data_IF_618030121855
#
_entry.id   IF_618030121855
#
_cell.length_a   1.000
_cell.length_b   1.000
_cell.length_c   1.000
_cell.angle_alpha   90.00
_cell.angle_beta   90.00
_cell.angle_gamma   90.00
#
_symmetry.space_group_name_H-M   'P 1'
#
loop_
_entity.id
_entity.type
_entity.pdbx_description
1 polymer ?
#
# COMPACT_ATOMS: atom_id res chain seq x y z
N UNK A 1 14.74 1.19 5.25
CA UNK A 1 13.64 1.69 3.96
C UNK A 1 12.82 2.37 4.44
N UNK A 2 12.09 3.29 3.84
CA UNK A 2 10.36 3.72 4.27
C UNK A 2 9.42 3.38 3.15
N UNK A 3 8.65 2.78 3.03
CA UNK A 3 7.19 2.34 2.62
C UNK A 3 6.37 3.12 3.03
N UNK A 4 5.50 4.01 1.94
CA UNK A 4 3.95 4.92 2.19
C UNK A 4 2.99 3.79 1.51
N UNK A 5 2.26 3.69 2.04
CA UNK A 5 0.90 2.87 1.33
C UNK A 5 0.21 4.25 1.74
N UNK A 6 -0.73 5.21 0.21
CA UNK A 6 -1.83 6.10 0.48
C UNK A 6 -3.35 5.80 -0.38
N UNK A 7 -4.31 5.32 -0.55
CA UNK A 7 -5.30 5.03 -0.53
C UNK A 7 -6.01 6.99 -0.83
N UNK A 8 -5.92 7.17 -2.27
CA UNK A 8 -6.21 8.43 -3.44
C UNK A 8 -7.93 8.71 -2.97
N UNK A 9 -8.80 7.83 -2.90
CA UNK A 9 -10.07 8.34 -2.79
C UNK A 9 -10.64 8.66 -4.03
N UNK A 10 -10.35 7.89 -5.10
CA UNK A 10 -10.66 8.21 -6.82
C UNK A 10 -10.16 8.97 -7.20
N UNK A 11 -9.30 10.13 -6.61
CA UNK A 11 -8.74 11.32 -7.06
C UNK A 11 -7.55 10.54 -8.27
N UNK A 12 -7.72 11.74 -9.33
CA UNK A 12 -7.07 11.49 -10.54
C UNK A 12 -8.19 11.16 -11.45
N UNK A 13 -9.43 10.77 -11.06
CA UNK A 13 -10.34 10.45 -12.22
C UNK A 13 -10.81 11.69 -13.46
N UNK A 14 -10.72 12.89 -12.90
CA UNK A 14 -11.49 13.65 -13.38
C UNK A 14 -10.44 15.27 -12.95
N UNK A 15 -10.25 15.19 -12.08
CA UNK A 15 -9.44 16.53 -11.10
C UNK A 15 -7.99 16.31 -10.97
N UNK A 16 -7.67 16.92 -10.62
CA UNK A 16 -6.04 16.56 -10.20
C UNK A 16 -5.99 16.49 -8.49
N UNK A 17 -4.57 15.69 -8.48
CA UNK A 17 -4.76 15.62 -7.20
C UNK A 17 -4.71 17.04 -6.07
N UNK A 18 -5.24 16.94 -5.01
CA UNK A 18 -4.92 18.16 -4.13
C UNK A 18 -3.58 18.76 -3.85
N UNK A 19 -3.31 20.00 -4.15
CA UNK A 19 -2.73 20.74 -4.02
C UNK A 19 -1.53 20.32 -2.46
N UNK A 20 -2.24 20.11 -1.49
CA UNK A 20 -1.13 19.53 -0.45
C UNK A 20 -0.46 17.89 -0.59
N UNK A 21 -0.92 17.20 -1.76
CA UNK A 21 -0.83 15.77 -2.16
C UNK A 21 0.87 16.16 -2.64
N UNK A 22 1.36 16.72 -3.22
CA UNK A 22 3.15 16.26 -3.56
C UNK A 22 4.03 16.88 -2.29
N UNK A 23 3.75 18.04 -1.40
CA UNK A 23 4.10 18.38 -0.51
C UNK A 23 4.32 17.60 0.64
N UNK A 24 3.53 16.89 0.53
CA UNK A 24 2.95 15.69 2.01
C UNK A 24 4.18 14.12 1.79
N UNK A 25 3.94 14.14 0.18
CA UNK A 25 5.10 13.36 -0.11
C UNK A 25 6.58 13.47 -0.29
N UNK A 26 6.90 14.48 -0.32
CA UNK A 26 8.11 15.37 -0.41
C UNK A 26 8.75 15.46 1.41
N UNK A 27 7.37 15.95 1.96
CA UNK A 27 7.55 15.20 3.97
C UNK A 27 7.49 14.33 4.25
N UNK A 28 7.27 13.15 4.02
CA UNK A 28 7.52 11.76 4.18
C UNK A 28 8.21 11.47 3.44
N UNK A 29 8.78 11.60 2.73
CA UNK A 29 10.13 11.42 1.85
C UNK A 29 10.46 9.91 1.79
N UNK A 30 9.38 8.90 1.01
CA UNK A 30 9.33 7.52 0.64
C UNK A 30 10.50 7.09 0.20
N UNK A 31 11.18 5.98 0.28
CA UNK A 31 11.91 5.51 -1.10
C UNK A 31 10.99 4.65 -2.09
N UNK A 32 9.49 4.15 -1.51
CA UNK A 32 8.83 3.63 -2.22
C UNK A 32 7.17 3.91 -1.74
N UNK A 33 6.56 4.17 -2.74
CA UNK A 33 5.10 5.19 -2.49
C UNK A 33 4.30 4.02 -3.50
N UNK A 34 3.15 3.52 -2.70
CA UNK A 34 1.99 2.85 -3.24
C UNK A 34 0.67 3.66 -2.82
N UNK A 35 0.10 4.01 -4.19
CA UNK A 35 -1.17 4.65 -4.63
C UNK A 35 -2.14 3.76 -4.56
N UNK A 36 -2.82 3.48 -3.64
CA UNK A 36 -4.35 2.66 -4.06
C UNK A 36 -5.78 3.89 -4.47
N UNK A 37 -6.84 3.18 -5.38
CA UNK A 37 -7.64 4.31 -5.57
C UNK A 37 -6.85 5.03 -6.61
N UNK A 38 -5.81 5.14 -7.18
CA UNK A 38 -5.00 5.64 -8.38
C UNK A 38 -6.59 5.16 -9.84
N UNK A 39 -6.68 6.27 -10.35
CA UNK A 39 -7.08 6.35 -12.01
C UNK A 39 -6.70 6.81 -12.81
N UNK A 40 -6.23 5.93 -13.96
CA UNK A 40 -5.79 6.47 -15.17
C UNK A 40 -6.34 7.70 -16.05
N UNK A 41 -5.79 9.25 -15.69
CA UNK A 41 -6.55 10.27 -16.28
C UNK A 41 -5.80 11.26 -16.64
N UNK A 42 -5.82 12.15 -17.22
CA UNK A 42 -5.61 13.13 -18.19
C UNK A 42 -4.18 13.70 -17.51
N UNK A 43 -4.82 13.70 -15.68
CA UNK A 43 -3.61 14.26 -15.17
C UNK A 43 -2.29 13.45 -14.87
N UNK A 44 -1.95 12.33 -15.68
CA UNK A 44 -1.25 11.37 -15.34
C UNK A 44 0.04 11.75 -15.60
N UNK A 45 0.13 11.92 -16.77
CA UNK A 45 1.80 12.83 -16.79
C UNK A 45 2.52 13.70 -15.97
N UNK A 46 1.59 14.32 -15.37
CA UNK A 46 1.68 15.68 -14.86
C UNK A 46 1.88 15.00 -13.09
N UNK A 47 1.37 13.87 -12.63
CA UNK A 47 1.46 12.85 -11.39
C UNK A 47 3.26 12.34 -11.59
N UNK A 48 3.25 11.79 -12.82
CA UNK A 48 4.36 11.00 -12.93
C UNK A 48 5.79 12.16 -13.04
N UNK A 49 5.70 13.01 -13.28
CA UNK A 49 6.97 14.54 -13.32
C UNK A 49 6.75 14.92 -12.20
N UNK A 50 5.80 14.95 -11.61
CA UNK A 50 5.67 15.55 -9.99
C UNK A 50 6.33 14.89 -9.37
N UNK A 51 6.03 13.07 -9.47
CA UNK A 51 6.74 12.32 -8.35
C UNK A 51 8.27 12.04 -8.73
N UNK A 52 8.50 12.40 -10.18
CA UNK A 52 10.10 11.90 -9.99
C UNK A 52 10.70 13.09 -9.95
N UNK A 53 10.15 14.73 -9.33
CA UNK A 53 10.61 15.78 -9.22
C UNK A 53 10.94 15.82 -7.37
N UNK A 54 10.19 14.85 -6.42
CA UNK A 54 10.56 14.39 -5.39
C UNK A 54 11.73 13.28 -4.98
N UNK A 55 11.78 12.75 -6.39
CA UNK A 55 12.64 11.41 -6.56
C UNK A 55 12.76 10.31 -6.48
N UNK A 56 11.00 9.93 -7.03
CA UNK A 56 10.19 8.65 -6.85
C UNK A 56 10.76 8.41 -8.38
N UNK A 57 11.31 8.68 -9.29
CA UNK A 57 11.92 8.53 -10.95
C UNK A 57 11.11 7.42 -11.47
N UNK A 58 10.12 6.24 -10.78
CA UNK A 58 10.33 4.92 -11.62
C UNK A 58 9.21 4.48 -11.02
N UNK A 59 8.09 4.14 -11.99
CA UNK A 59 6.59 4.45 -11.46
C UNK A 59 6.01 2.75 -12.51
N UNK A 60 5.39 2.33 -11.57
CA UNK A 60 4.49 0.97 -12.33
C UNK A 60 3.38 1.68 -11.83
N UNK A 61 2.43 1.38 -12.88
CA UNK A 61 1.29 0.89 -13.02
C UNK A 61 0.48 -0.37 -12.93
N UNK A 62 -0.44 -0.74 -11.77
CA UNK A 62 -1.49 -2.23 -12.88
C UNK A 62 -2.19 -2.50 -13.61
N UNK A 63 -2.45 -2.81 -14.13
CA UNK A 63 -3.46 -3.14 -15.48
C UNK A 63 -4.57 -2.76 -15.35
N UNK A 64 -5.12 -1.48 -16.51
CA UNK A 64 -6.55 -1.08 -16.49
C UNK A 64 -7.28 -2.20 -17.06
N UNK A 65 -8.32 -2.83 -16.14
CA UNK A 65 -9.28 -3.04 -16.56
C UNK A 65 -10.86 -2.36 -16.60
N UNK A 66 -11.52 -2.07 -17.23
CA UNK A 66 -12.99 -1.26 -17.52
C UNK A 66 -13.03 -0.53 -16.60
N UNK A 67 -12.46 0.16 -16.77
CA UNK A 67 -12.59 1.82 -15.63
C UNK A 67 -12.54 1.11 -14.13
N UNK A 68 -11.98 0.43 -13.90
CA UNK A 68 -11.45 -0.10 -12.52
C UNK A 68 -10.66 1.00 -12.06
N UNK A 69 -10.07 0.86 -10.52
CA UNK A 69 -9.35 1.44 -9.91
C UNK A 69 -8.03 1.02 -10.00
N UNK A 70 -6.84 1.34 -10.20
CA UNK A 70 -5.90 0.56 -9.84
C UNK A 70 -4.89 1.34 -9.55
N UNK A 71 -3.64 0.25 -9.06
CA UNK A 71 -2.28 0.78 -8.02
C UNK A 71 -1.50 1.19 -8.55
N UNK A 72 -0.88 2.36 -8.78
CA UNK A 72 0.07 3.00 -8.91
C UNK A 72 1.69 2.83 -7.80
N UNK A 73 2.77 2.60 -8.39
CA UNK A 73 3.35 2.41 -7.41
C UNK A 73 5.02 2.90 -7.84
N UNK A 74 5.46 3.98 -7.28
CA UNK A 74 6.89 4.90 -7.59
C UNK A 74 8.02 4.43 -6.20
N UNK A 75 8.80 4.84 -6.89
CA UNK A 75 10.13 4.58 -6.43
C UNK A 75 11.50 5.63 -6.50
N UNK A 76 12.29 5.68 -5.57
CA UNK A 76 13.66 6.29 -5.97
C UNK A 76 14.44 5.13 -6.43
N UNK A 77 14.21 3.96 -6.49
CA UNK A 77 15.02 2.69 -6.78
C UNK A 77 14.65 1.75 -7.97
N UNK A 78 15.01 1.50 -8.77
CA UNK A 78 14.71 0.99 -10.34
C UNK A 78 13.47 -0.05 -9.83
N UNK A 79 12.49 -0.02 -10.49
CA UNK A 79 11.11 -1.34 -10.21
C UNK A 79 11.24 -2.34 -11.43
N UNK A 80 10.85 -3.24 -11.34
CA UNK A 80 10.75 -4.48 -12.07
C UNK A 80 9.65 -4.53 -11.58
N UNK A 81 8.78 -5.00 -12.75
CA UNK A 81 7.33 -5.93 -12.42
C UNK A 81 7.45 -7.20 -11.69
N UNK A 82 7.12 -7.41 -11.13
CA UNK A 82 7.23 -9.20 -10.37
C UNK A 82 5.87 -10.04 -11.00
N UNK A 83 5.77 -11.26 -11.03
CA UNK A 83 5.05 -12.43 -10.99
C UNK A 83 3.83 -12.93 -10.49
N UNK A 84 4.20 -12.34 -9.43
CA UNK A 84 2.83 -12.85 -8.40
C UNK A 84 1.46 -12.18 -8.82
N UNK A 85 0.98 -12.66 -9.41
CA UNK A 85 -0.80 -12.44 -9.79
C UNK A 85 -1.69 -12.09 -8.50
N UNK A 86 -2.22 -10.83 -8.83
CA UNK A 86 -3.83 -10.31 -8.08
C UNK A 86 -4.99 -11.50 -8.39
N UNK A 87 -5.30 -11.87 -7.06
CA UNK A 87 -6.58 -12.55 -6.97
C UNK A 87 -7.71 -12.44 -8.27
N UNK A 88 -8.28 -13.47 -9.05
CA UNK A 88 -9.02 -13.19 -9.72
C UNK A 88 -10.33 -12.67 -9.31
N UNK A 89 -11.11 -11.77 -9.67
CA UNK A 89 -12.57 -11.33 -9.26
C UNK A 89 -13.45 -10.76 -10.27
N UNK A 90 -14.15 -11.22 -10.86
CA UNK A 90 -15.15 -11.19 -12.18
C UNK A 90 -15.50 -9.90 -12.48
N UNK A 91 -15.73 -9.21 -11.25
CA UNK A 91 -17.01 -7.60 -11.38
C UNK A 91 -15.90 -6.60 -10.85
N UNK A 92 -14.51 -7.17 -10.55
CA UNK A 92 -14.15 -6.16 -9.43
C UNK A 92 -12.56 -5.88 -9.39
N UNK A 93 -11.66 -5.81 -10.64
CA UNK A 93 -11.06 -6.09 -11.34
C UNK A 93 -9.67 -5.84 -9.96
N UNK A 94 -9.53 -7.26 -9.46
CA UNK A 94 -8.51 -8.09 -8.21
C UNK A 94 -7.05 -7.45 -9.31
N UNK A 95 -6.80 -7.93 -10.11
CA UNK A 95 -5.68 -7.45 -10.77
C UNK A 95 -5.52 -6.40 -11.36
N UNK A 96 -6.34 -5.43 -11.02
CA UNK A 96 -6.17 -4.07 -11.28
C UNK A 96 -5.59 -3.12 -10.14
N UNK A 97 -6.57 -3.72 -9.24
CA UNK A 97 -5.92 -3.36 -7.30
C UNK A 97 -5.30 -3.94 -7.01
N UNK A 98 -3.68 -4.63 -7.98
CA UNK A 98 -2.89 -5.31 -7.33
C UNK A 98 -1.67 -5.50 -7.72
N UNK A 99 -0.64 -4.87 -7.40
CA UNK A 99 0.47 -4.77 -8.59
C UNK A 99 1.61 -5.09 -7.30
N UNK A 100 2.09 -6.23 -8.27
CA UNK A 100 3.68 -6.55 -7.30
C UNK A 100 4.87 -6.05 -8.25
N UNK A 101 5.69 -5.55 -7.42
CA UNK A 101 7.47 -4.80 -7.93
C UNK A 101 8.38 -5.57 -7.17
N UNK A 102 9.65 -5.81 -7.87
CA UNK A 102 10.29 -5.99 -7.39
C UNK A 102 11.59 -5.07 -7.49
N UNK A 103 12.56 -4.68 -6.27
CA UNK A 103 13.48 -3.87 -6.11
C UNK A 103 14.71 -4.76 -6.28
N UNK A 104 15.07 -4.60 -7.58
CA UNK A 104 16.52 -5.75 -7.58
C UNK A 104 17.97 -4.86 -6.52
N UNK A 105 18.06 -3.81 -6.15
CA UNK A 105 19.21 -2.91 -5.98
C UNK A 105 19.14 -3.89 -4.39
N UNK A 106 18.11 -3.71 -4.02
CA UNK A 106 17.85 -4.06 -2.30
C UNK A 106 17.16 -5.51 -2.20
N UNK A 107 16.97 -6.18 -3.07
CA UNK A 107 16.63 -7.67 -3.12
C UNK A 107 15.03 -8.18 -2.28
N UNK A 108 14.61 -7.03 -2.82
CA UNK A 108 13.56 -6.79 -2.11
C UNK A 108 12.10 -6.37 -3.12
N UNK A 109 11.00 -7.11 -2.37
CA UNK A 109 9.70 -6.94 -3.61
C UNK A 109 8.81 -6.36 -2.45
N UNK A 110 7.74 -5.97 -3.55
CA UNK A 110 6.82 -5.20 -2.47
C UNK A 110 5.43 -5.24 -4.09
N UNK A 111 4.14 -5.76 -2.95
CA UNK A 111 2.90 -5.75 -3.35
C UNK A 111 2.19 -4.15 -3.01
N UNK A 112 1.41 -3.60 -3.93
CA UNK A 112 0.50 -2.69 -3.63
C UNK A 112 -1.17 -3.61 -3.86
N UNK A 113 -1.54 -3.41 -2.74
CA UNK A 113 -3.26 -4.04 -2.68
C UNK A 113 -4.34 -3.20 -2.25
N UNK A 114 -5.14 -2.81 -3.18
CA UNK A 114 -6.54 -2.79 -2.67
C UNK A 114 -7.81 -3.81 -2.75
N UNK A 115 -8.15 -4.61 -1.27
CA UNK A 115 -9.06 -5.35 -1.28
C UNK A 115 -10.40 -4.56 -1.59
N UNK A 116 -11.84 -5.56 -1.83
CA UNK A 116 -12.81 -4.99 -2.23
C UNK A 116 -13.12 -4.56 -0.83
N UNK A 117 -14.43 -3.80 -0.80
CA UNK A 117 -14.82 -3.13 0.45
C UNK A 117 -16.60 -3.84 0.36
N UNK A 118 -16.99 -4.40 -0.46
CA UNK A 118 -17.89 -4.72 -0.03
C UNK A 118 -18.19 -6.08 0.14
N UNK A 119 -19.79 -6.59 0.42
CA UNK A 119 -20.14 -7.69 0.83
C UNK A 119 -20.72 -9.12 -0.10
N UNK A 120 -20.44 -10.44 -0.46
CA UNK A 120 -20.70 -11.39 -1.52
C UNK A 120 -19.63 -12.40 -1.62
N UNK A 121 -20.24 -13.55 -2.31
CA UNK A 121 -19.11 -14.41 -2.79
C UNK A 121 -17.82 -13.83 -3.53
N UNK A 122 -18.19 -12.97 -4.14
CA UNK A 122 -16.93 -12.78 -4.95
C UNK A 122 -15.69 -12.03 -3.61
N UNK A 123 -15.90 -11.59 -2.85
CA UNK A 123 -15.39 -11.12 -1.70
C UNK A 123 -14.65 -12.37 -1.01
N UNK A 124 -15.34 -13.50 -0.88
CA UNK A 124 -14.93 -14.79 -0.31
C UNK A 124 -14.20 -15.59 -1.29
N UNK A 125 -13.65 -15.26 -2.60
CA UNK A 125 -12.84 -15.87 -3.54
C UNK A 125 -11.80 -15.16 -3.66
N UNK A 126 -12.10 -13.62 -3.60
CA UNK A 126 -11.05 -12.82 -3.66
C UNK A 126 -10.22 -13.08 -2.39
N UNK A 127 -10.38 -12.86 -1.09
CA UNK A 127 -9.78 -13.06 0.00
C UNK A 127 -9.38 -14.16 0.10
N UNK A 128 -9.69 -16.00 -0.35
CA UNK A 128 -9.15 -16.99 -0.82
C UNK A 128 -7.51 -16.44 -1.54
N UNK A 129 -8.34 -15.66 -2.72
CA UNK A 129 -6.89 -15.98 -3.59
C UNK A 129 -5.46 -15.43 -2.68
N UNK A 130 -6.06 -14.02 -2.56
CA UNK A 130 -5.34 -13.12 -1.93
C UNK A 130 -4.12 -13.65 -0.85
N UNK A 131 -5.15 -14.78 0.21
CA UNK A 131 -3.92 -15.53 1.19
C UNK A 131 -3.50 -16.69 1.01
N UNK A 132 -3.67 -17.17 -0.57
CA UNK A 132 -3.25 -18.09 -1.03
C UNK A 132 -1.55 -17.02 -1.76
N UNK A 133 -2.04 -16.58 -2.56
CA UNK A 133 -0.94 -15.34 -3.02
C UNK A 133 0.20 -15.00 -1.80
N UNK A 134 -0.26 -14.38 -0.98
CA UNK A 134 0.39 -14.37 0.46
C UNK A 134 1.46 -15.52 0.63
N UNK A 135 0.72 -16.60 0.71
CA UNK A 135 1.20 -17.67 1.29
C UNK A 135 2.74 -18.55 0.72
N UNK A 136 2.15 -18.11 -0.88
CA UNK A 136 3.12 -18.68 -1.80
C UNK A 136 4.40 -17.95 -1.94
N UNK A 137 4.63 -16.95 -1.30
CA UNK A 137 5.39 -15.80 -0.86
C UNK A 137 6.29 -15.67 0.66
N UNK A 138 6.26 -16.53 1.56
CA UNK A 138 6.75 -16.94 2.07
C UNK A 138 8.22 -16.88 2.48
N UNK A 139 8.63 -17.82 1.42
CA UNK A 139 9.80 -17.59 1.66
C UNK A 139 10.98 -16.58 1.09
N UNK A 140 10.03 -15.25 0.71
CA UNK A 140 10.83 -14.70 -0.18
C UNK A 140 11.01 -12.81 0.77
N UNK A 141 11.77 -12.14 0.63
CA UNK A 141 11.31 -10.53 1.27
C UNK A 141 10.55 -9.90 0.85
N UNK A 142 9.32 -9.97 1.03
CA UNK A 142 8.21 -9.38 0.79
C UNK A 142 7.52 -8.63 1.58
N UNK A 143 6.67 -7.68 1.07
CA UNK A 143 5.79 -7.10 2.01
C UNK A 143 4.37 -6.98 0.98
N UNK A 144 2.86 -6.75 1.82
CA UNK A 144 1.94 -6.58 1.30
C UNK A 144 1.52 -5.48 1.72
N UNK A 145 1.02 -4.49 1.23
CA UNK A 145 0.99 -3.13 1.86
C UNK A 145 -0.69 -1.92 0.96
N UNK A 146 -1.35 -1.50 1.73
CA UNK A 146 -2.43 -1.14 0.93
C UNK A 146 -3.61 -1.03 1.95
N UNK A 147 -4.90 -1.02 1.03
CA UNK A 147 -6.49 -0.86 1.81
C UNK A 147 -6.69 -2.33 1.53
N UNK A 148 -6.26 -3.13 2.77
CA UNK A 148 -7.13 -4.12 3.00
C UNK A 148 -8.83 -4.40 3.35
N UNK A 149 -9.34 -3.17 3.38
CA UNK A 149 -10.51 -3.14 3.86
C UNK A 149 -11.65 -3.89 4.85
N UNK A 150 -10.34 -4.25 5.73
CA UNK A 150 -10.98 -5.16 7.13
C UNK A 150 -9.81 -4.40 8.14
N UNK A 151 -10.57 -4.43 9.31
CA UNK A 151 -9.80 -4.54 10.85
C UNK A 151 -9.40 -5.70 11.56
N UNK A 152 -8.34 -6.32 11.65
CA UNK A 152 -7.82 -7.42 12.18
C UNK A 152 -8.47 -7.69 13.35
N UNK A 153 -7.88 -6.26 14.26
CA UNK A 153 -8.43 -6.15 15.51
C UNK A 153 -9.87 -5.90 15.71
N UNK A 154 -10.65 -6.20 15.34
CA UNK A 154 -12.22 -6.30 15.01
C UNK A 154 -12.93 -7.48 14.58
N UNK A 155 -12.97 -8.62 16.25
CA UNK A 155 -13.41 -9.59 15.59
C UNK A 155 -14.34 -9.88 14.71
N UNK A 156 -15.31 -8.86 14.77
CA UNK A 156 -16.83 -9.17 14.28
C UNK A 156 -16.46 -9.16 12.60
N UNK A 157 -15.63 -8.47 11.75
CA UNK A 157 -15.31 -7.58 10.29
C UNK A 157 -14.61 -9.77 10.22
N UNK A 158 -15.68 -9.91 9.05
CA UNK A 158 -15.72 -11.51 8.36
C UNK A 158 -14.24 -11.37 7.89
N UNK A 159 -13.41 -10.89 7.21
CA UNK A 159 -11.56 -10.74 7.09
C UNK A 159 -11.18 -10.61 7.85
N UNK A 160 -11.25 -10.04 8.74
CA UNK A 160 -10.26 -9.85 10.20
C UNK A 160 -9.47 -11.25 10.25
N UNK A 161 -10.01 -12.45 10.33
CA UNK A 161 -9.62 -13.12 10.65
C UNK A 161 -8.61 -14.05 9.92
N UNK A 162 -8.59 -13.40 8.75
CA UNK A 162 -7.51 -13.80 7.23
C UNK A 162 -6.06 -13.09 7.96
N UNK A 163 -6.02 -12.03 8.42
CA UNK A 163 -4.73 -10.81 8.99
C UNK A 163 -4.45 -11.17 10.02
N UNK A 164 -5.60 -11.78 10.88
CA UNK A 164 -4.76 -12.54 12.39
C UNK A 164 -4.19 -13.88 11.98
N UNK A 165 -4.91 -14.65 10.67
CA UNK A 165 -4.34 -15.83 10.82
C UNK A 165 -3.09 -16.14 10.21
N UNK A 166 -2.33 -14.72 9.55
CA UNK A 166 -1.07 -14.88 8.93
C UNK A 166 0.04 -14.55 10.07
N UNK A 167 -0.84 -13.57 11.34
CA UNK A 167 0.02 -13.32 12.26
C UNK A 167 0.20 -15.03 12.85
N UNK A 168 -0.57 -15.74 12.83
CA UNK A 168 -0.07 -16.82 13.69
C UNK A 168 0.29 -17.77 12.84
N UNK A 169 0.64 -17.40 11.50
CA UNK A 169 1.39 -18.37 10.53
C UNK A 169 2.48 -17.67 10.23
N UNK A 170 2.80 -16.59 11.19
CA UNK A 170 4.74 -15.77 11.47
C UNK A 170 4.95 -14.79 10.50
N UNK A 171 4.14 -14.22 9.87
CA UNK A 171 3.52 -12.71 9.03
C UNK A 171 3.82 -11.84 10.24
N UNK A 172 4.55 -11.26 9.53
CA UNK A 172 4.42 -9.16 10.57
C UNK A 172 3.45 -8.68 9.76
N UNK A 173 2.32 -8.34 10.44
CA UNK A 173 1.06 -8.12 10.52
C UNK A 173 1.46 -6.89 11.95
N UNK A 174 1.65 -5.55 11.31
CA UNK A 174 1.74 -4.86 12.71
C UNK A 174 0.70 -3.94 13.16
N UNK A 175 0.43 -3.41 14.07
CA UNK A 175 -0.89 -2.82 14.68
C UNK A 175 0.31 -1.05 14.76
N UNK A 176 -0.39 -0.69 13.71
CA UNK A 176 0.55 0.91 13.26
C UNK A 176 -0.25 2.12 14.58
N UNK A 177 0.58 2.91 14.95
CA UNK A 177 0.28 3.69 15.29
C UNK A 177 -0.58 4.90 15.00
N UNK A 178 -1.58 5.52 15.13
CA UNK A 178 -2.80 6.74 15.21
C UNK A 178 -4.06 5.36 15.47
N UNK A 179 -5.09 6.23 15.13
CA UNK A 179 -6.08 5.56 16.09
C UNK A 179 -7.43 5.00 15.13
N UNK A 180 -6.91 5.60 13.48
CA UNK A 180 -7.63 4.88 12.13
C UNK A 180 -6.91 5.27 11.11
N UNK A 181 -6.92 4.70 9.95
CA UNK A 181 -6.53 4.90 8.61
C UNK A 181 -7.44 5.29 7.77
N UNK A 182 -8.70 5.61 8.08
CA UNK A 182 -9.97 5.65 7.10
C UNK A 182 -11.13 6.41 7.99
N UNK A 183 -11.33 7.64 7.59
CA UNK A 183 -12.62 8.33 8.15
C UNK A 183 -13.87 8.49 7.08
N UNK A 184 -15.16 8.70 7.32
CA UNK A 184 -16.12 8.68 6.41
C UNK A 184 -17.30 9.97 7.86
N UNK A 185 -17.88 10.55 6.96
CA UNK A 185 -18.67 11.43 7.94
C UNK A 185 -19.97 9.98 8.68
N UNK A 186 -19.75 9.15 8.87
CA UNK A 186 -20.86 8.73 9.61
C UNK A 186 -19.92 7.12 10.41
N UNK A 187 -18.70 7.66 10.21
CA UNK A 187 -17.78 6.63 11.21
C UNK A 187 -16.95 7.22 11.78
N UNK A 188 -16.51 6.86 13.14
CA UNK A 188 -15.36 7.42 14.02
C UNK A 188 -13.84 6.97 13.97
N UNK A 189 -14.01 6.33 12.28
CA UNK A 189 -12.69 6.06 11.78
C UNK A 189 -12.88 4.74 12.24
N UNK A 190 -11.76 4.09 11.17
CA UNK A 190 -11.42 2.65 10.73
C UNK A 190 -10.07 2.31 10.25
N UNK A 191 -9.30 1.27 11.01
CA UNK A 191 -8.03 0.87 10.46
C UNK A 191 -8.14 -0.55 9.91
N UNK A 192 -7.85 0.11 8.23
CA UNK A 192 -8.54 -0.97 7.10
C UNK A 192 -7.06 -0.81 6.10
N UNK A 193 -6.19 -0.15 6.29
CA UNK A 193 -4.44 -0.01 5.69
C UNK A 193 -3.97 -0.26 6.59
N UNK A 194 -3.69 -1.73 6.14
CA UNK A 194 -2.14 -2.31 6.43
C UNK A 194 -0.91 -3.06 5.64
N UNK A 195 -0.18 -3.41 6.47
CA UNK A 195 1.77 -4.23 6.11
C UNK A 195 0.84 -5.47 6.32
N UNK A 196 1.56 -6.59 5.59
CA UNK A 196 1.80 -7.87 5.81
C UNK A 196 3.51 -8.21 5.21
N UNK A 197 4.00 -7.99 6.05
CA UNK A 197 5.64 -8.34 5.47
C UNK A 197 6.11 -9.89 6.38
N UNK A 198 6.58 -10.90 4.75
CA UNK A 198 7.47 -12.32 5.55
C UNK A 198 8.19 -12.03 6.62
N UNK A 199 8.60 -13.12 7.58
CA UNK A 199 9.46 -13.15 8.07
C UNK A 199 10.79 -12.87 7.89
N UNK A 200 11.05 -13.04 7.02
CA UNK A 200 12.56 -12.13 6.48
C UNK A 200 12.50 -10.86 5.97
N UNK A 201 11.91 -9.91 6.65
CA UNK A 201 12.14 -7.96 6.99
C UNK A 201 11.25 -8.23 8.49
N UNK A 202 11.96 -7.22 8.96
CA UNK A 202 11.76 -6.39 9.97
C UNK A 202 10.93 -5.03 9.92
N UNK A 203 9.60 -5.09 10.17
CA UNK A 203 9.01 -4.10 10.39
C UNK A 203 9.69 -3.47 11.54
N UNK A 204 9.93 -1.95 11.80
CA UNK A 204 10.79 -1.47 13.18
C UNK A 204 9.43 -0.70 13.48
N UNK A 205 8.83 -0.14 12.46
CA UNK A 205 7.90 1.27 13.35
C UNK A 205 6.71 1.08 11.96
N UNK A 206 5.05 1.33 12.42
CA UNK A 206 4.33 1.36 11.64
C UNK A 206 3.06 2.47 12.27
N UNK A 207 2.85 3.50 10.97
CA UNK A 207 2.01 4.77 11.71
C UNK A 207 0.99 5.08 10.55
N UNK A 208 0.02 5.61 11.25
CA UNK A 208 -1.02 6.38 10.17
C UNK A 208 -0.76 8.08 10.42
N UNK A 209 -0.36 8.20 9.13
CA UNK A 209 -0.15 9.67 9.11
C UNK A 209 -1.35 10.66 8.76
N UNK A 210 -2.50 10.82 9.73
CA UNK A 210 -3.50 12.11 9.83
C UNK A 210 -3.40 13.61 9.18
N UNK A 211 -2.02 13.49 9.66
CA UNK A 211 -1.79 15.62 9.61
C UNK A 211 -0.81 15.48 9.11
N UNK A 212 0.20 16.81 9.09
CA UNK A 212 1.92 17.00 8.35
C UNK A 212 2.02 18.51 8.33
N UNK A 213 2.79 18.59 9.23
CA UNK A 213 3.04 20.34 9.41
C UNK A 213 1.85 21.14 9.23
N UNK A 214 1.12 20.96 9.78
CA UNK A 214 -0.35 21.76 10.03
C UNK A 214 -1.67 21.27 9.12
N UNK A 215 -1.28 20.34 7.72
CA UNK A 215 -1.93 20.06 6.81
C UNK A 215 -2.89 18.64 7.32
N UNK A 216 -4.27 18.97 7.15
CA UNK A 216 -4.81 17.44 6.79
C UNK A 216 -4.56 16.84 5.84
N UNK A 217 -3.78 15.57 6.01
CA UNK A 217 -3.80 14.48 4.62
C UNK A 217 -5.45 13.75 5.02
N UNK A 218 -5.93 13.37 6.09
CA UNK A 218 -6.70 12.52 5.98
C UNK A 218 -8.11 13.26 6.77
N UNK A 219 -8.95 13.22 6.13
CA UNK A 219 -10.29 14.40 6.93
C UNK A 219 -11.87 13.10 6.31
N UNK A 220 -12.58 13.66 6.72
CA UNK A 220 -13.96 13.34 6.82
C UNK A 220 -14.75 14.39 5.49
N UNK A 221 -13.80 15.15 5.78
CA UNK A 221 -14.88 17.16 5.14
C UNK A 221 -13.57 16.63 3.47
N UNK A 222 -14.50 16.91 2.81
CA UNK A 222 -13.75 16.77 1.20
C UNK A 222 -12.91 18.21 1.03
N UNK A 223 -13.19 19.24 1.51
CA UNK A 223 -12.46 20.31 1.33
C UNK A 223 -11.19 21.02 1.75
N UNK A 224 -10.91 19.70 2.84
CA UNK A 224 -9.17 20.25 3.41
C UNK A 224 -8.58 19.32 3.53
N UNK A 225 -8.88 18.31 2.79
CA UNK A 225 -8.24 16.49 2.79
C UNK A 225 -7.69 16.55 1.27
N UNK A 226 -6.28 15.57 1.36
CA UNK A 226 -5.91 14.88 0.36
C UNK A 226 -7.13 13.59 0.19
N UNK A 227 -7.00 12.80 1.48
CA UNK A 227 -7.72 11.79 0.83
C UNK A 227 -8.91 11.48 2.17
N UNK A 228 -9.49 10.48 2.20
CA UNK A 228 -10.25 9.98 3.46
C UNK A 228 -9.44 9.41 4.19
N UNK A 229 -8.54 8.73 2.95
CA UNK A 229 -7.75 7.61 4.43
C UNK A 229 -6.26 8.39 4.66
N UNK A 230 -5.71 7.78 5.60
CA UNK A 230 -4.24 7.92 6.24
C UNK A 230 -3.07 7.57 5.10
N UNK A 231 -2.29 8.37 5.14
CA UNK A 231 -1.46 7.24 4.72
C UNK A 231 -0.71 6.15 5.24
N UNK A 232 -0.37 4.80 5.54
CA UNK A 232 0.49 4.24 5.84
C UNK A 232 1.65 4.49 6.29
N UNK A 233 2.85 4.35 6.69
CA UNK A 233 4.40 4.47 6.79
C UNK A 233 4.72 3.63 7.37
N UNK A 234 5.53 3.12 6.99
CA UNK A 234 6.43 1.70 7.50
C UNK A 234 7.38 1.42 7.31
N UNK A 235 8.38 1.41 8.33
CA UNK A 235 9.76 1.34 8.17
C UNK A 235 10.62 0.00 8.44
N UNK A 236 10.76 -0.58 7.50
CA UNK A 236 11.83 -1.60 7.51
C UNK A 236 13.15 -1.37 8.42
N UNK A 237 13.64 -2.37 9.07
CA UNK A 237 15.32 -2.44 9.30
C UNK A 237 15.92 -2.47 8.12
N UNK A 238 17.20 -1.85 8.13
CA UNK A 238 18.00 -2.26 7.54
C UNK A 238 18.51 -3.49 7.02
N UNK A 239 18.83 -3.94 5.92
CA UNK A 239 19.43 -5.68 5.95
C UNK A 239 20.88 -5.44 6.30
N UNK A 240 21.08 -5.97 7.72
CA UNK A 240 22.72 -5.76 8.00
C UNK A 240 23.12 -6.53 6.84
N UNK A 241 24.26 -5.79 5.98
CA UNK A 241 24.73 -6.45 4.65
C UNK A 241 26.12 -7.20 5.50
N UNK A 242 25.75 -8.33 5.60
CA UNK A 242 27.16 -9.07 6.04
C UNK A 242 28.56 -8.49 5.54
N UNK A 243 28.72 -8.18 6.60
CA UNK A 243 30.29 -7.68 6.61
C UNK A 243 31.37 -9.24 5.86
N UNK A 244 31.11 -9.16 4.69
CA UNK A 244 32.04 -10.34 4.40
C UNK A 244 33.67 -9.69 4.67
N UNK A 245 33.97 -10.50 5.64
CA UNK A 245 35.58 -10.23 6.48
C UNK A 245 36.22 -10.42 5.29
N UNK A 246 37.18 -9.62 4.79
CA UNK A 246 37.99 -9.36 4.12
C UNK A 246 39.13 -9.70 5.38
N UNK A 247 39.24 -11.11 5.14
CA UNK A 247 40.53 -11.38 6.85
C UNK A 247 40.84 -12.33 4.93
N UNK A 248 41.70 -11.62 4.60
CA UNK A 248 43.38 -11.74 3.48
C UNK A 248 44.22 -11.80 4.72
N UNK A 249 45.03 -13.08 4.56
CA UNK A 249 46.40 -13.24 5.17
C UNK A 249 47.35 -13.36 3.83
#
# INVERSE_FOLDING_TARGET
MKLVAWNLGHQCREDALSHAFLPAVRTLAPDLLSLNEYVHGQSRAQLVADLSDVGLKHVLVSERLNGNNQVLIASRYQLVQGEVLGPQSKNQGGESNFLHVRVPSHNFEFVGVRAPAYAGEDLRVYWSGLMQAIRQCAGRRIVFMGDFNTDPDRPRRANAKHLRALRDEGWSVPSPEGEWSYISPKSAGTRIDHAVASMHLRIERAEYITSLGGVELASSRKANRVSDHAPLVVHLAESSRGKLGSDSN
#
